data_IF_986394640682
#
_entry.id   IF_986394640682
#
_cell.length_a   1.000
_cell.length_b   1.000
_cell.length_c   1.000
_cell.angle_alpha   90.00
_cell.angle_beta   90.00
_cell.angle_gamma   90.00
#
_symmetry.space_group_name_H-M   'P 1'
#
loop_
_entity.id
_entity.type
_entity.pdbx_description
1 polymer ?
#
# COMPACT_ATOMS: atom_id res chain seq x y z
N UNK A 1 -21.13 12.60 10.79
CA UNK A 1 -19.84 11.92 10.86
C UNK A 1 -18.73 13.02 11.42
N UNK A 2 -17.88 12.39 12.06
CA UNK A 2 -16.84 13.72 12.54
C UNK A 2 -15.42 13.19 11.74
N UNK A 3 -15.40 14.05 10.76
CA UNK A 3 -13.84 13.62 9.63
C UNK A 3 -13.03 13.30 10.28
N UNK A 4 -12.55 14.25 11.48
CA UNK A 4 -11.47 13.49 12.39
C UNK A 4 -11.77 11.94 12.82
N UNK A 5 -11.94 11.53 12.98
CA UNK A 5 -12.38 10.01 13.17
C UNK A 5 -12.31 8.87 12.50
N UNK A 6 -12.15 9.32 11.04
CA UNK A 6 -12.48 8.46 9.78
C UNK A 6 -10.50 8.65 9.27
N UNK A 7 -9.68 7.43 9.01
CA UNK A 7 -8.49 7.10 8.78
C UNK A 7 -8.67 7.94 7.57
N UNK A 8 -7.61 9.05 6.94
CA UNK A 8 -6.74 9.47 6.27
C UNK A 8 -6.57 8.63 4.58
N UNK A 9 -6.14 7.37 4.64
CA UNK A 9 -5.97 7.20 3.61
C UNK A 9 -7.31 5.89 3.16
N UNK A 10 -8.04 5.40 4.32
CA UNK A 10 -9.48 4.66 3.97
C UNK A 10 -10.89 4.98 4.87
N UNK A 11 -11.40 5.83 3.66
CA UNK A 11 -12.71 6.27 4.50
C UNK A 11 -13.62 5.10 4.94
N UNK A 12 -13.50 4.07 4.75
CA UNK A 12 -14.61 2.99 6.04
C UNK A 12 -13.55 2.70 7.67
N UNK A 13 -12.47 2.97 7.21
CA UNK A 13 -12.14 2.77 8.60
C UNK A 13 -11.93 3.91 9.64
N UNK A 14 -12.20 3.55 11.33
CA UNK A 14 -12.11 4.76 12.40
C UNK A 14 -10.17 4.96 12.04
N UNK A 15 -9.90 6.30 12.26
CA UNK A 15 -8.26 6.93 12.56
C UNK A 15 -8.06 5.82 13.47
N UNK A 16 -6.60 5.01 13.34
CA UNK A 16 -5.91 4.73 13.96
C UNK A 16 -4.36 4.66 14.45
N UNK A 17 -3.52 4.92 15.26
CA UNK A 17 -2.42 5.13 15.38
C UNK A 17 -1.36 4.40 14.34
N UNK A 18 -0.44 5.41 13.68
CA UNK A 18 0.80 5.02 12.82
C UNK A 18 1.32 4.11 13.46
N UNK A 19 1.77 2.72 12.50
CA UNK A 19 2.62 1.86 13.25
C UNK A 19 4.08 2.22 12.30
N UNK A 20 4.97 4.07 12.61
CA UNK A 20 5.83 3.86 12.23
C UNK A 20 7.34 3.41 13.24
N UNK A 21 8.62 3.34 12.52
CA UNK A 21 9.51 3.34 13.62
C UNK A 21 9.37 4.68 15.06
N UNK A 22 10.02 4.22 15.81
CA UNK A 22 9.90 5.48 17.66
C UNK A 22 9.85 4.60 18.82
N UNK A 23 10.31 5.32 19.22
CA UNK A 23 10.24 5.57 20.64
C UNK A 23 8.51 5.28 21.25
N UNK A 24 8.25 3.77 21.91
CA UNK A 24 7.31 3.49 21.87
C UNK A 24 7.25 2.80 23.77
N UNK A 25 5.76 3.22 24.48
CA UNK A 25 5.72 2.97 25.71
C UNK A 25 4.99 0.89 25.38
N UNK A 26 6.03 0.09 25.63
CA UNK A 26 5.66 -1.05 24.80
C UNK A 26 4.95 -2.16 26.27
N UNK A 27 3.46 -2.14 25.83
CA UNK A 27 2.91 -2.76 26.72
C UNK A 27 2.77 -4.12 26.32
N UNK A 28 3.26 -4.80 27.00
CA UNK A 28 4.27 -6.44 26.84
C UNK A 28 3.25 -7.11 27.12
N UNK A 29 3.40 -8.33 25.76
CA UNK A 29 2.50 -9.82 26.13
C UNK A 29 3.65 -10.43 26.09
N UNK A 30 3.79 -11.50 26.92
CA UNK A 30 4.48 -12.78 27.24
C UNK A 30 5.17 -13.16 26.22
N UNK A 31 4.20 -13.62 24.80
CA UNK A 31 4.71 -14.22 24.13
C UNK A 31 5.79 -13.63 22.76
N UNK A 32 6.11 -12.44 23.20
CA UNK A 32 6.70 -11.69 22.21
C UNK A 32 8.50 -11.46 23.08
N UNK A 33 8.24 -11.91 24.59
CA UNK A 33 9.70 -11.51 25.34
C UNK A 33 10.51 -12.02 25.04
N UNK A 34 11.39 -13.07 24.04
CA UNK A 34 12.95 -13.96 24.03
C UNK A 34 13.44 -13.18 23.06
N UNK A 35 12.95 -11.94 22.19
CA UNK A 35 13.74 -11.48 20.79
C UNK A 35 13.84 -10.09 21.04
N UNK A 36 12.57 -9.41 21.40
CA UNK A 36 12.02 -8.14 21.52
C UNK A 36 13.07 -7.21 21.76
N UNK A 37 14.19 -7.52 23.15
CA UNK A 37 15.30 -6.91 23.82
C UNK A 37 16.25 -6.40 23.05
N UNK A 38 16.31 -6.79 21.74
CA UNK A 38 17.78 -6.88 20.92
C UNK A 38 16.86 -5.21 19.74
N UNK A 39 15.96 -5.13 19.77
CA UNK A 39 15.50 -4.02 18.62
C UNK A 39 14.97 -2.45 19.38
N UNK A 40 15.31 -1.52 18.77
CA UNK A 40 15.94 -0.41 19.11
C UNK A 40 14.40 0.31 18.79
N UNK A 41 13.73 0.23 17.90
CA UNK A 41 13.10 1.19 17.06
C UNK A 41 11.69 0.46 17.18
N UNK A 42 10.82 -0.48 18.00
CA UNK A 42 9.74 -0.93 18.22
C UNK A 42 8.18 -0.07 18.06
N UNK A 43 7.42 -0.05 16.66
CA UNK A 43 6.70 0.33 16.54
C UNK A 43 5.40 0.66 17.65
N UNK A 44 4.89 1.68 18.10
CA UNK A 44 3.54 1.50 18.99
C UNK A 44 2.20 0.38 18.27
N UNK A 45 2.16 -0.32 19.68
CA UNK A 45 0.89 -0.97 19.37
C UNK A 45 -0.53 -0.43 19.79
N UNK A 46 -0.77 -0.76 17.96
CA UNK A 46 -2.20 -0.51 17.87
C UNK A 46 -3.45 -1.42 18.10
N UNK A 47 -4.90 -0.86 18.80
CA UNK A 47 -5.67 -1.70 18.90
C UNK A 47 -5.64 -2.70 18.00
N UNK A 48 -6.16 -4.14 18.29
CA UNK A 48 -6.33 -5.59 16.97
C UNK A 48 -7.96 -4.90 15.93
N UNK A 49 -8.54 -3.89 16.45
CA UNK A 49 -9.59 -3.68 15.70
C UNK A 49 -8.76 -3.10 14.20
N UNK A 50 -7.51 -2.27 14.67
CA UNK A 50 -7.03 -1.68 13.38
C UNK A 50 -6.58 -1.89 12.25
N UNK A 51 -6.37 -1.18 11.26
CA UNK A 51 -5.74 -2.62 9.98
C UNK A 51 -4.82 -2.11 9.46
N UNK A 52 -4.20 -1.20 10.94
CA UNK A 52 -2.28 -1.44 10.96
C UNK A 52 -1.96 -2.25 11.64
N UNK A 53 -2.66 -2.84 12.81
CA UNK A 53 -2.46 -4.52 13.61
C UNK A 53 -1.44 -5.08 13.00
N UNK A 54 -1.80 -5.83 11.72
CA UNK A 54 -0.84 -6.47 10.77
C UNK A 54 0.29 -6.18 10.36
N UNK A 55 0.22 -4.58 10.20
CA UNK A 55 1.42 -3.65 10.09
C UNK A 55 2.76 -3.81 11.28
N UNK A 56 2.10 -3.58 12.93
CA UNK A 56 2.56 -4.00 13.78
C UNK A 56 2.95 -5.54 13.98
N UNK A 57 2.56 -6.65 13.62
CA UNK A 57 2.65 -7.64 13.89
C UNK A 57 3.86 -8.11 12.54
N UNK A 58 4.13 -7.70 11.44
CA UNK A 58 4.67 -7.76 10.10
C UNK A 58 6.36 -7.11 11.30
N UNK A 59 6.59 -6.32 11.45
CA UNK A 59 7.78 -5.89 12.34
C UNK A 59 8.63 -6.87 13.10
N UNK A 60 7.97 -7.55 13.97
CA UNK A 60 8.12 -8.65 14.89
C UNK A 60 8.59 -9.52 13.72
N UNK A 61 7.36 -10.17 13.03
CA UNK A 61 7.66 -11.55 12.10
C UNK A 61 9.19 -11.19 11.64
N UNK A 62 9.19 -10.03 10.69
CA UNK A 62 10.79 -9.96 9.73
C UNK A 62 11.89 -10.12 10.80
N UNK A 63 11.16 -9.08 12.07
CA UNK A 63 12.53 -9.13 12.59
C UNK A 63 12.79 -10.82 13.55
N UNK A 64 12.23 -11.35 13.85
CA UNK A 64 12.74 -12.82 14.47
C UNK A 64 13.86 -13.17 13.73
N UNK A 65 14.96 -14.42 14.67
CA UNK A 65 15.83 -14.59 14.37
C UNK A 65 15.46 -15.59 13.71
N UNK A 66 14.74 -16.67 13.72
CA UNK A 66 14.58 -17.76 12.90
C UNK A 66 14.15 -17.36 11.28
N UNK A 67 13.05 -16.11 11.37
CA UNK A 67 12.72 -15.90 10.33
C UNK A 67 13.92 -15.13 8.95
N UNK A 68 14.41 -14.11 9.84
CA UNK A 68 15.82 -13.74 9.25
C UNK A 68 16.78 -14.62 8.62
N UNK A 69 16.92 -15.68 9.44
CA UNK A 69 17.91 -17.07 8.94
C UNK A 69 17.57 -17.95 7.80
N UNK A 70 15.94 -17.91 7.91
CA UNK A 70 15.21 -18.64 7.11
C UNK A 70 15.39 -17.67 5.00
N UNK A 71 15.15 -16.50 5.69
CA UNK A 71 14.85 -15.35 4.25
C UNK A 71 16.15 -15.00 4.09
N UNK A 72 17.58 -15.47 4.54
CA UNK A 72 18.96 -15.73 3.88
C UNK A 72 19.60 -14.70 4.32
N UNK A 73 19.00 -13.50 5.30
CA UNK A 73 19.39 -12.30 6.10
C UNK A 73 20.77 -12.07 6.29
N UNK A 74 21.96 -12.17 5.77
CA UNK A 74 23.33 -12.24 6.72
C UNK A 74 23.44 -11.33 7.64
N UNK A 75 24.27 -12.06 8.53
CA UNK A 75 24.50 -11.26 10.05
C UNK A 75 25.41 -10.16 9.63
N UNK A 76 25.01 -8.80 10.35
CA UNK A 76 25.99 -7.80 10.20
C UNK A 76 25.72 -6.99 8.81
N UNK A 77 24.56 -7.13 8.21
CA UNK A 77 24.62 -5.92 6.72
C UNK A 77 23.09 -4.83 7.22
N UNK A 78 22.21 -5.52 7.72
CA UNK A 78 21.16 -4.97 8.36
C UNK A 78 20.76 -5.34 9.98
N UNK A 79 20.71 -4.30 10.37
CA UNK A 79 20.52 -4.74 12.26
C UNK A 79 18.95 -4.68 12.34
N UNK A 80 18.17 -4.15 12.37
CA UNK A 80 17.16 -3.72 12.14
C UNK A 80 16.37 -3.06 10.62
N UNK A 81 15.05 -4.14 10.74
CA UNK A 81 14.44 -4.04 9.59
C UNK A 81 12.94 -3.33 10.14
N UNK A 82 13.03 -1.91 9.52
CA UNK A 82 11.42 -1.04 9.67
C UNK A 82 10.78 -1.04 8.44
N UNK A 83 9.69 -0.89 8.34
CA UNK A 83 8.86 -0.86 7.18
C UNK A 83 9.03 0.57 6.75
N UNK A 84 8.92 1.47 6.65
CA UNK A 84 9.02 2.39 5.84
C UNK A 84 10.11 3.72 6.36
N UNK A 85 11.39 3.90 5.68
CA UNK A 85 12.02 4.99 6.25
C UNK A 85 11.15 6.35 6.33
N UNK A 86 11.28 7.16 7.41
CA UNK A 86 10.47 8.10 7.03
C UNK A 86 11.52 9.84 7.41
N UNK A 87 12.11 9.90 5.97
CA UNK A 87 13.26 11.33 6.21
C UNK A 87 14.91 11.13 6.01
N UNK A 88 14.93 10.00 6.62
CA UNK A 88 16.21 8.89 6.73
C UNK A 88 16.87 8.90 5.74
N UNK A 89 16.29 8.72 4.44
CA UNK A 89 16.88 8.32 3.09
C UNK A 89 16.97 9.31 2.42
N UNK A 90 17.85 10.43 1.58
CA UNK A 90 18.39 10.74 0.43
C UNK A 90 17.17 10.91 -0.54
N UNK A 91 15.59 11.05 -0.49
CA UNK A 91 14.74 10.98 -1.61
C UNK A 91 14.42 12.39 -1.96
N UNK A 92 14.63 12.53 -3.26
CA UNK A 92 14.04 13.91 -4.53
C UNK A 92 12.83 13.77 -5.10
N UNK A 93 12.02 14.15 -4.75
CA UNK A 93 10.66 14.35 -6.05
C UNK A 93 11.15 14.96 -6.74
N UNK A 94 12.40 14.85 -8.37
CA UNK A 94 12.42 15.34 -9.30
C UNK A 94 11.49 15.39 -10.71
N UNK A 95 10.40 14.11 -10.58
CA UNK A 95 9.40 13.78 -11.69
C UNK A 95 8.56 14.42 -11.09
N UNK A 96 8.11 15.66 -11.41
CA UNK A 96 6.36 16.34 -11.46
C UNK A 96 5.41 15.98 -12.30
N UNK A 97 5.69 14.96 -13.25
CA UNK A 97 4.68 14.58 -13.97
C UNK A 97 5.29 13.20 -15.52
N UNK A 98 4.28 12.07 -14.78
CA UNK A 98 4.95 11.13 -15.05
C UNK A 98 3.96 10.92 -16.70
N UNK A 99 2.80 11.29 -17.20
CA UNK A 99 2.23 11.23 -18.26
C UNK A 99 2.60 11.46 -19.43
N UNK A 100 3.75 11.48 -19.49
CA UNK A 100 4.62 11.76 -20.71
C UNK A 100 5.20 10.47 -21.33
N UNK A 101 5.84 9.69 -20.22
CA UNK A 101 6.89 8.96 -19.76
C UNK A 101 5.73 7.62 -20.20
N UNK A 102 5.02 7.50 -19.49
CA UNK A 102 3.66 6.60 -19.29
C UNK A 102 3.05 6.41 -20.91
N UNK A 103 2.69 7.62 -21.68
CA UNK A 103 2.22 7.38 -22.93
C UNK A 103 2.89 6.80 -24.04
N UNK A 104 4.40 6.90 -23.81
CA UNK A 104 5.78 6.22 -24.50
C UNK A 104 5.44 4.54 -24.00
N UNK A 105 5.79 4.45 -22.98
CA UNK A 105 5.20 2.94 -22.94
C UNK A 105 4.19 2.24 -23.22
N UNK A 106 2.98 2.74 -22.98
CA UNK A 106 1.96 2.69 -23.91
C UNK A 106 2.01 2.66 -24.81
N UNK A 107 1.82 3.41 -25.69
CA UNK A 107 2.65 2.79 -27.32
C UNK A 107 3.57 2.18 -27.94
N UNK A 108 4.04 1.10 -27.20
CA UNK A 108 4.70 -0.21 -27.07
C UNK A 108 3.62 -1.69 -27.04
N UNK A 109 2.70 -1.33 -27.15
CA UNK A 109 1.75 -2.37 -27.37
C UNK A 109 1.71 -3.46 -25.87
N UNK A 110 2.01 -3.11 -25.12
CA UNK A 110 2.55 -4.00 -23.82
C UNK A 110 0.79 -3.97 -23.19
N UNK A 111 0.96 -5.57 -22.95
CA UNK A 111 -0.53 -5.36 -22.19
C UNK A 111 -0.26 -4.62 -20.73
N UNK A 112 -1.22 -3.56 -20.00
CA UNK A 112 -1.18 -3.02 -19.08
C UNK A 112 -2.92 -3.27 -18.42
N UNK A 113 -2.45 -3.57 -17.25
CA UNK A 113 -3.88 -3.04 -15.98
C UNK A 113 -2.86 -2.23 -15.08
N UNK A 114 -4.13 -1.11 -15.14
CA UNK A 114 -4.22 -0.54 -13.97
C UNK A 114 -5.49 -0.26 -13.02
N UNK A 115 -5.20 -0.77 -12.10
CA UNK A 115 -6.21 -1.06 -10.38
C UNK A 115 -5.98 0.36 -9.36
N UNK A 116 -6.95 0.02 -9.19
CA UNK A 116 -7.25 1.07 -8.19
C UNK A 116 -8.94 0.66 -6.93
N UNK A 117 -8.25 1.12 -5.54
CA UNK A 117 -9.37 0.28 -4.65
C UNK A 117 -10.60 2.01 -4.86
N UNK A 118 -11.66 1.55 -4.48
CA UNK A 118 -12.86 2.66 -4.88
C UNK A 118 -13.02 3.05 -3.23
N UNK A 119 -12.47 3.07 -2.25
CA UNK A 119 -12.28 3.40 -0.76
C UNK A 119 -11.01 4.25 -0.63
N UNK A 120 -9.76 4.12 -1.06
CA UNK A 120 -8.66 4.91 -1.05
C UNK A 120 -8.35 6.56 -1.63
N UNK A 121 -8.26 6.99 -0.37
CA UNK A 121 -8.72 8.36 -0.10
C UNK A 121 -7.13 9.47 -0.65
N UNK A 122 -6.02 8.73 -0.59
CA UNK A 122 -4.71 9.24 -0.57
C UNK A 122 -4.82 9.09 -1.99
N UNK A 123 -4.83 8.05 -2.98
CA UNK A 123 -4.62 8.35 -4.13
C UNK A 123 -6.53 7.44 -4.98
N UNK A 124 -7.00 8.95 -4.97
CA UNK A 124 -8.34 8.04 -5.47
C UNK A 124 -8.82 7.75 -6.76
N UNK A 125 -9.85 6.60 -6.79
CA UNK A 125 -9.91 5.84 -7.82
C UNK A 125 -9.92 7.01 -9.53
N UNK A 126 -10.72 8.11 -8.92
CA UNK A 126 -10.98 9.03 -10.33
C UNK A 126 -9.82 9.58 -10.77
N UNK A 127 -8.96 10.00 -9.49
CA UNK A 127 -7.21 10.67 -10.32
C UNK A 127 -6.73 9.62 -11.25
N UNK A 128 -6.87 8.04 -11.00
CA UNK A 128 -6.45 7.02 -11.73
C UNK A 128 -6.83 7.04 -12.38
N UNK A 129 -8.49 7.58 -13.07
CA UNK A 129 -9.22 7.09 -14.03
C UNK A 129 -8.56 7.96 -14.86
N UNK A 130 -8.38 9.28 -14.51
CA UNK A 130 -8.52 10.64 -15.22
C UNK A 130 -7.25 10.45 -15.69
N UNK A 131 -6.11 9.93 -15.03
CA UNK A 131 -4.78 9.60 -15.76
C UNK A 131 -4.83 8.60 -16.44
N UNK A 132 -5.44 7.76 -16.04
CA UNK A 132 -5.47 6.44 -17.29
C UNK A 132 -5.91 6.98 -18.95
N UNK A 133 -7.10 7.89 -18.80
CA UNK A 133 -7.55 8.37 -19.90
C UNK A 133 -6.90 9.11 -20.56
N UNK A 134 -5.77 9.70 -20.17
CA UNK A 134 -4.48 10.61 -20.87
C UNK A 134 -3.51 9.58 -21.37
N UNK A 135 -3.97 8.45 -21.16
CA UNK A 135 -2.78 7.76 -21.91
C UNK A 135 -2.98 7.11 -23.09
N UNK A 136 -4.73 7.38 -24.20
CA UNK A 136 -5.25 6.26 -25.08
C UNK A 136 -5.91 7.91 -25.59
N UNK A 137 -6.55 7.86 -27.17
CA UNK A 137 -7.19 8.62 -27.72
C UNK A 137 -8.53 7.86 -27.82
N UNK A 138 -9.01 6.85 -27.63
CA UNK A 138 -9.97 6.13 -27.41
C UNK A 138 -10.73 5.25 -26.57
N UNK A 139 -11.76 4.56 -26.21
CA UNK A 139 -12.35 3.58 -25.88
C UNK A 139 -12.36 2.52 -26.65
N UNK A 140 -12.05 1.70 -25.91
CA UNK A 140 -11.98 -0.29 -26.63
C UNK A 140 -13.31 -0.52 -25.85
N UNK A 141 -13.38 -0.54 -24.97
CA UNK A 141 -14.70 -0.99 -24.21
C UNK A 141 -15.09 -0.39 -23.32
N UNK A 142 -15.98 -0.53 -22.92
CA UNK A 142 -16.67 0.94 -22.05
C UNK A 142 -17.22 0.77 -20.75
N UNK A 143 -17.07 1.10 -20.14
CA UNK A 143 -17.74 0.92 -18.34
C UNK A 143 -18.44 -0.13 -18.13
N UNK A 144 -17.81 -1.18 -17.17
CA UNK A 144 -18.68 -2.34 -17.12
C UNK A 144 -18.10 -3.01 -15.87
N UNK A 145 -19.43 -3.77 -15.03
CA UNK A 145 -19.03 -4.18 -13.73
C UNK A 145 -18.21 -5.68 -14.37
N UNK A 146 -17.20 -5.69 -13.26
CA UNK A 146 -16.64 -7.18 -13.48
C UNK A 146 -17.27 -8.49 -12.32
N UNK A 147 -17.04 -9.03 -12.29
CA UNK A 147 -17.73 -10.15 -11.41
C UNK A 147 -16.88 -11.59 -11.17
N UNK A 148 -16.81 -11.32 -9.73
CA UNK A 148 -15.93 -12.88 -9.15
C UNK A 148 -17.25 -13.45 -8.17
N UNK A 149 -17.56 -14.81 -8.06
CA UNK A 149 -18.47 -15.53 -8.05
C UNK A 149 -20.00 -15.03 -7.89
N UNK A 150 -20.46 -14.23 -8.53
CA UNK A 150 -22.08 -13.97 -8.56
C UNK A 150 -22.14 -12.53 -8.25
N UNK A 151 -20.98 -12.00 -7.32
CA UNK A 151 -21.28 -10.61 -6.71
C UNK A 151 -20.08 -9.55 -7.90
N UNK A 152 -20.39 -8.24 -7.99
CA UNK A 152 -19.76 -7.26 -8.48
C UNK A 152 -18.39 -7.23 -7.55
N UNK A 153 -17.36 -7.27 -8.09
CA UNK A 153 -16.16 -7.41 -7.23
C UNK A 153 -15.32 -5.78 -8.33
N UNK A 154 -16.07 -4.90 -8.58
CA UNK A 154 -16.10 -3.76 -9.19
C UNK A 154 -16.18 -3.23 -10.76
N UNK A 155 -15.48 -2.43 -11.42
CA UNK A 155 -16.04 -1.66 -12.47
C UNK A 155 -14.59 -1.74 -13.41
N UNK A 156 -14.56 -2.11 -14.46
CA UNK A 156 -13.64 -1.96 -15.73
C UNK A 156 -14.11 -1.35 -17.14
N UNK A 157 -12.82 -0.80 -17.77
CA UNK A 157 -12.94 -0.43 -18.98
C UNK A 157 -11.51 -0.33 -19.60
N UNK A 158 -11.38 -0.89 -20.60
CA UNK A 158 -10.24 -0.87 -21.89
C UNK A 158 -10.06 0.70 -22.69
N UNK A 159 -8.94 1.07 -22.99
CA UNK A 159 -8.51 2.00 -23.87
C UNK A 159 -7.95 1.19 -24.80
N UNK A 160 -7.60 2.23 -25.64
CA UNK A 160 -6.73 2.11 -26.74
C UNK A 160 -5.27 1.64 -26.08
N UNK A 161 -4.41 1.18 -26.86
CA UNK A 161 -2.53 0.79 -26.40
C UNK A 161 -2.85 -0.18 -25.54
N UNK A 162 -4.18 -1.08 -25.29
CA UNK A 162 -4.11 -2.13 -24.71
C UNK A 162 -4.19 -1.73 -23.15
N UNK A 163 -4.65 -0.55 -22.74
CA UNK A 163 -4.21 -0.14 -21.18
C UNK A 163 -5.78 -0.60 -20.99
N UNK A 164 -5.62 -1.40 -19.40
CA UNK A 164 -7.11 -1.75 -19.43
C UNK A 164 -7.16 -1.27 -17.26
N UNK A 165 -8.29 -0.20 -17.41
CA UNK A 165 -8.51 0.23 -15.81
C UNK A 165 -9.27 -0.62 -15.02
N UNK A 166 -9.30 -0.94 -13.67
CA UNK A 166 -10.13 -1.63 -12.86
C UNK A 166 -10.12 -0.98 -11.63
N UNK A 167 -11.27 -1.26 -10.96
CA UNK A 167 -12.00 -0.68 -9.52
C UNK A 167 -11.70 -1.99 -9.05
N UNK A 168 -11.45 -2.17 -7.70
CA UNK A 168 -11.43 -3.30 -7.10
C UNK A 168 -12.63 -2.30 -5.48
N UNK A 169 -13.54 -2.77 -5.75
CA UNK A 169 -14.60 -3.19 -4.31
C UNK A 169 -14.76 -3.71 -3.18
N UNK A 170 -14.53 -3.05 -2.25
CA UNK A 170 -14.20 -3.33 -0.84
C UNK A 170 -15.61 -3.67 -0.24
#
# INVERSE_FOLDING_TARGET
MLFDEISAPHILHNKCIAVSPGPSDVSRRKILNEEVDLLQNPPPRPPIECIEYPHYLLYFWVNNNATRETLGIKKGTVNEWVRCHQGDLPYDEDIVNGIEYHRKVASLNYRTLVYSGDHDAVLPFLSTQAWVRSLSDHIVDDWRAWHLDGQSAGFTMTYGNNVTFATVKF
#
